data_IF_599512767328
#
_entry.id   IF_599512767328
#
_cell.length_a   1.000
_cell.length_b   1.000
_cell.length_c   1.000
_cell.angle_alpha   90.00
_cell.angle_beta   90.00
_cell.angle_gamma   90.00
#
_symmetry.space_group_name_H-M   'P 1'
#
loop_
_entity.id
_entity.type
_entity.pdbx_description
1 polymer ?
#
# COMPACT_ATOMS: atom_id res chain seq x y z
N UNK A 1 6.65 30.70 20.13
CA UNK A 1 7.78 29.21 19.72
C UNK A 1 6.73 28.05 18.69
N UNK A 2 6.94 28.17 17.23
CA UNK A 2 6.45 27.25 17.04
C UNK A 2 7.36 26.06 16.64
N UNK A 3 7.33 25.06 17.32
CA UNK A 3 8.23 24.08 17.15
C UNK A 3 6.84 23.23 16.39
N UNK A 4 6.96 23.26 15.23
CA UNK A 4 6.53 22.41 14.41
C UNK A 4 6.86 21.23 14.14
N UNK A 5 5.88 19.87 14.95
CA UNK A 5 6.09 18.68 14.88
C UNK A 5 6.42 17.82 13.74
N UNK A 6 6.89 18.34 12.69
CA UNK A 6 7.14 18.06 11.09
C UNK A 6 7.92 17.11 11.05
N UNK A 7 9.25 17.07 11.98
CA UNK A 7 10.14 16.31 11.67
C UNK A 7 10.58 14.96 12.64
N UNK A 8 9.35 14.67 12.82
CA UNK A 8 8.86 12.66 13.91
C UNK A 8 8.58 11.88 13.01
N UNK A 9 9.08 12.19 11.67
CA UNK A 9 9.03 10.73 10.56
C UNK A 9 9.91 9.36 11.03
N UNK A 10 10.88 9.84 11.61
CA UNK A 10 11.83 8.64 12.29
C UNK A 10 11.66 8.29 13.85
N UNK A 11 10.85 8.96 14.07
CA UNK A 11 10.20 9.10 15.31
C UNK A 11 9.19 7.08 15.57
N UNK A 12 9.32 6.36 16.41
CA UNK A 12 9.21 5.05 16.76
C UNK A 12 7.63 4.91 16.46
N UNK A 13 6.84 6.05 17.11
CA UNK A 13 5.31 6.39 17.22
C UNK A 13 4.77 6.60 15.94
N UNK A 14 5.85 7.21 14.56
CA UNK A 14 5.20 7.43 13.62
C UNK A 14 4.81 6.45 12.52
N UNK A 15 6.38 5.72 13.08
CA UNK A 15 6.54 4.14 12.17
C UNK A 15 5.52 3.10 12.25
N UNK A 16 5.37 3.32 13.91
CA UNK A 16 3.91 2.29 14.05
C UNK A 16 2.52 2.52 13.04
N UNK A 17 2.44 4.12 13.27
CA UNK A 17 1.23 3.89 12.64
C UNK A 17 1.28 4.09 11.37
N UNK A 18 2.63 3.74 10.53
CA UNK A 18 2.69 3.66 8.79
C UNK A 18 2.96 2.11 8.92
N UNK A 19 3.56 1.59 9.79
CA UNK A 19 3.20 -0.32 9.19
C UNK A 19 1.82 -0.60 9.25
N UNK A 20 0.79 0.18 10.48
CA UNK A 20 -0.22 -0.33 10.49
C UNK A 20 -0.76 0.26 9.14
N UNK A 21 -0.72 1.77 8.75
CA UNK A 21 -1.69 1.67 7.38
C UNK A 21 -1.36 1.07 6.26
N UNK A 22 0.10 0.40 6.18
CA UNK A 22 0.61 -0.55 5.19
C UNK A 22 -0.25 -2.15 5.37
N UNK A 23 -0.25 -2.30 6.40
CA UNK A 23 -0.88 -3.73 7.10
C UNK A 23 -2.41 -3.53 6.43
N UNK A 24 -3.20 -2.37 6.97
CA UNK A 24 -4.50 -2.21 6.03
C UNK A 24 -4.71 -2.10 4.87
N UNK A 25 -3.51 -1.46 3.97
CA UNK A 25 -3.55 -1.67 2.66
C UNK A 25 -3.43 -2.89 2.51
N UNK A 26 -2.39 -3.56 2.48
CA UNK A 26 -2.34 -4.97 1.87
C UNK A 26 -3.69 -6.14 3.06
N UNK A 27 -4.14 -6.12 3.68
CA UNK A 27 -5.09 -7.03 4.04
C UNK A 27 -6.31 -6.74 3.30
N UNK A 28 -6.37 -5.18 2.84
CA UNK A 28 -7.60 -4.47 1.81
C UNK A 28 -7.23 -4.93 0.43
N UNK A 29 -5.67 -4.93 -0.31
CA UNK A 29 -5.30 -5.87 -1.17
C UNK A 29 -5.31 -7.04 -1.24
N UNK A 30 -6.01 -8.14 -0.29
CA UNK A 30 -5.81 -9.37 -0.01
C UNK A 30 -5.15 -9.89 -0.71
N UNK A 31 -4.00 -10.12 -1.21
CA UNK A 31 -2.80 -10.39 -1.93
C UNK A 31 -1.38 -10.57 -0.26
N UNK A 32 -1.38 -12.20 0.13
CA UNK A 32 -1.13 -12.78 0.52
C UNK A 32 0.72 -12.64 -0.22
N UNK A 33 1.04 -11.24 0.53
CA UNK A 33 2.36 -11.32 0.55
C UNK A 33 3.33 -11.94 1.39
N UNK A 34 4.95 -12.39 1.00
CA UNK A 34 5.65 -13.37 2.21
C UNK A 34 6.31 -12.50 2.96
N UNK A 35 6.40 -10.93 2.76
CA UNK A 35 7.23 -9.32 3.55
C UNK A 35 5.91 -9.00 4.69
N UNK A 36 6.52 -9.03 5.38
CA UNK A 36 5.47 -8.18 6.71
C UNK A 36 5.24 -6.89 6.74
N UNK A 37 4.65 -6.31 6.96
CA UNK A 37 4.13 -4.90 6.92
C UNK A 37 5.21 -4.03 7.34
N UNK A 38 5.94 -4.90 8.46
CA UNK A 38 7.35 -4.29 9.56
C UNK A 38 8.27 -4.39 8.37
N UNK A 39 8.72 -4.99 7.77
CA UNK A 39 9.62 -5.70 6.63
C UNK A 39 9.88 -4.43 5.10
N UNK A 40 8.34 -4.44 4.80
CA UNK A 40 8.15 -3.03 3.71
C UNK A 40 8.08 -1.78 4.54
N UNK A 41 7.98 -1.08 5.51
CA UNK A 41 8.29 0.16 6.28
C UNK A 41 9.46 0.30 6.55
N UNK A 42 10.53 -1.04 6.79
CA UNK A 42 12.18 -0.87 7.16
C UNK A 42 12.73 -0.23 6.01
N UNK A 43 12.54 -1.41 4.79
CA UNK A 43 12.65 -0.99 3.10
C UNK A 43 12.36 0.31 2.86
N UNK A 44 11.46 1.18 2.93
CA UNK A 44 11.02 2.24 3.04
C UNK A 44 11.82 3.17 3.78
N UNK A 45 12.44 2.93 5.23
CA UNK A 45 12.58 4.13 5.70
C UNK A 45 14.28 3.77 5.24
N UNK A 46 14.71 2.64 4.97
CA UNK A 46 16.39 2.85 4.45
C UNK A 46 16.26 3.15 3.00
N UNK A 47 15.39 3.46 2.25
CA UNK A 47 15.33 3.82 0.99
C UNK A 47 15.33 5.55 1.21
N UNK A 48 13.83 6.04 1.48
CA UNK A 48 13.87 7.57 2.44
C UNK A 48 14.99 8.06 2.60
N UNK A 49 15.71 9.31 2.24
CA UNK A 49 16.50 10.04 2.47
C UNK A 49 16.20 11.36 3.27
N UNK A 50 14.71 11.37 3.16
CA UNK A 50 13.76 12.89 3.91
C UNK A 50 12.31 12.54 4.08
N UNK A 51 11.71 12.73 4.72
CA UNK A 51 10.19 12.61 5.01
C UNK A 51 9.47 12.97 4.09
N UNK A 52 9.48 13.76 3.39
CA UNK A 52 8.64 13.98 1.64
C UNK A 52 8.83 12.75 0.74
N UNK A 53 10.25 11.95 0.73
CA UNK A 53 10.48 10.77 0.29
C UNK A 53 9.78 9.55 0.99
N UNK A 54 9.71 9.51 2.24
CA UNK A 54 9.27 8.18 2.71
C UNK A 54 7.78 8.46 2.97
N UNK A 55 6.82 9.85 2.97
CA UNK A 55 5.73 10.29 2.23
C UNK A 55 5.10 9.30 1.32
N UNK A 56 5.87 9.97 0.12
CA UNK A 56 5.19 9.79 -1.39
C UNK A 56 5.60 8.46 -1.67
N UNK A 57 7.06 7.96 -1.06
CA UNK A 57 6.93 6.04 -1.44
C UNK A 57 6.10 5.08 -0.66
N UNK A 58 5.52 5.70 0.85
CA UNK A 58 4.27 5.07 1.40
C UNK A 58 3.20 5.48 0.76
N UNK A 59 2.80 6.47 0.08
CA UNK A 59 1.95 7.00 -0.95
C UNK A 59 1.71 5.88 -1.98
N UNK A 60 2.76 5.72 -2.75
CA UNK A 60 2.46 5.14 -3.91
C UNK A 60 2.14 3.18 -3.60
N UNK A 61 2.96 2.92 -2.21
CA UNK A 61 2.74 1.76 -2.21
C UNK A 61 1.55 1.30 -1.85
N UNK A 62 0.76 2.24 -0.83
CA UNK A 62 -0.30 2.11 -0.72
C UNK A 62 -1.54 2.25 -1.78
N UNK A 63 -1.28 3.16 -2.55
CA UNK A 63 -2.31 3.39 -3.62
C UNK A 63 -2.08 2.08 -4.83
N UNK A 64 -0.92 1.51 -4.98
CA UNK A 64 -0.55 0.47 -5.56
C UNK A 64 -1.53 -0.85 -5.23
N UNK A 65 -1.32 -1.10 -3.68
CA UNK A 65 -2.10 -2.09 -3.20
C UNK A 65 -3.24 -2.09 -3.25
N UNK A 66 -4.16 -0.95 -3.37
CA UNK A 66 -5.31 -0.82 -3.39
C UNK A 66 -5.95 -0.84 -4.91
N UNK A 67 -4.80 -0.60 -5.93
CA UNK A 67 -5.42 -0.61 -7.52
C UNK A 67 -5.16 -2.25 -8.10
N UNK A 68 -4.08 -3.13 -7.14
CA UNK A 68 -4.31 -4.51 -7.31
C UNK A 68 -5.46 -5.40 -7.84
N UNK A 69 -6.84 -4.72 -6.98
CA UNK A 69 -7.90 -5.30 -6.96
C UNK A 69 -9.25 -4.77 -8.29
N UNK A 70 -8.63 -3.73 -8.93
CA UNK A 70 -9.26 -3.17 -10.20
C UNK A 70 -9.01 -3.86 -11.14
N UNK A 71 -7.85 -4.46 -11.26
CA UNK A 71 -7.35 -5.21 -12.52
C UNK A 71 -7.85 -6.35 -12.18
N UNK A 72 -7.90 -7.26 -11.34
CA UNK A 72 -8.55 -8.40 -10.87
C UNK A 72 -9.81 -8.60 -11.26
N UNK A 73 -10.73 -8.08 -11.27
CA UNK A 73 -12.53 -7.62 -11.37
C UNK A 73 -12.42 -6.96 -12.36
N UNK A 74 -11.82 -6.45 -13.33
CA UNK A 74 -12.08 -6.14 -14.63
C UNK A 74 -12.48 -7.60 -15.99
N UNK A 75 -11.90 -8.66 -15.49
CA UNK A 75 -12.04 -9.99 -16.30
C UNK A 75 -13.17 -10.91 -15.96
N UNK A 76 -14.40 -10.66 -15.78
CA UNK A 76 -15.41 -11.61 -15.98
C UNK A 76 -16.45 -10.74 -16.22
N UNK A 77 -16.28 -10.17 -17.68
CA UNK A 77 -17.19 -10.52 -18.72
C UNK A 77 -16.88 -10.23 -20.11
N UNK A 78 -16.76 -11.87 -20.69
CA UNK A 78 -17.18 -12.21 -22.18
C UNK A 78 -18.05 -13.13 -21.80
N UNK A 79 -19.26 -12.58 -22.00
CA UNK A 79 -21.10 -13.15 -21.91
C UNK A 79 -20.14 -14.52 -23.30
N UNK A 80 -20.58 -16.29 -23.42
CA UNK A 80 -20.34 -16.61 -23.66
C UNK A 80 -21.61 -17.44 -24.30
N UNK A 81 -22.64 -16.61 -23.77
CA UNK A 81 -24.11 -16.99 -23.61
C UNK A 81 -25.05 -16.93 -25.33
N UNK A 82 -24.28 -17.07 -26.21
CA UNK A 82 -25.03 -17.15 -27.44
C UNK A 82 -24.41 -18.08 -28.62
N UNK A 83 -24.53 -19.36 -28.22
CA UNK A 83 -24.10 -20.67 -29.28
C UNK A 83 -24.60 -22.16 -28.95
N UNK A 84 -25.85 -21.77 -28.57
CA UNK A 84 -26.77 -22.51 -28.08
C UNK A 84 -28.17 -22.31 -28.48
N UNK A 85 -28.51 -22.65 -30.31
CA UNK A 85 -29.55 -23.13 -30.39
C UNK A 85 -29.62 -23.97 -31.86
N UNK A 86 -30.26 -24.86 -32.23
CA UNK A 86 -29.96 -25.89 -32.95
C UNK A 86 -30.12 -25.87 -34.45
#
# INVERSE_FOLDING_TARGET
MDLAPDNDWRSPGFRQKVVAQIEEAMRKAGTAHAKTSNEMENHVFIKAKSREEYLSLVARLIIHFRDIRKLSVSGCQADRSFQRYP
#
